data_IF_873606639065
#
_entry.id   IF_873606639065
#
_cell.length_a   1.000
_cell.length_b   1.000
_cell.length_c   1.000
_cell.angle_alpha   90.00
_cell.angle_beta   90.00
_cell.angle_gamma   90.00
#
_symmetry.space_group_name_H-M   'P 1'
#
loop_
_entity.id
_entity.type
_entity.pdbx_description
1 polymer ?
#
# COMPACT_ATOMS: atom_id res chain seq x y z
N UNK A 1 21.85 -7.80 15.36
CA UNK A 1 22.04 -5.82 15.98
C UNK A 1 20.56 -6.01 17.39
N UNK A 2 21.14 -5.08 18.10
CA UNK A 2 20.26 -4.79 19.52
C UNK A 2 18.91 -4.13 18.98
N UNK A 3 17.57 -5.20 19.00
CA UNK A 3 16.42 -4.72 18.67
C UNK A 3 15.95 -3.11 19.35
N UNK A 4 16.43 -2.83 20.31
CA UNK A 4 16.25 -0.97 20.36
C UNK A 4 16.89 0.09 19.63
N UNK A 5 18.06 -0.92 18.49
CA UNK A 5 18.27 0.11 17.40
C UNK A 5 17.67 -0.19 16.24
N UNK A 6 17.56 -1.10 16.45
CA UNK A 6 16.29 -1.15 14.72
C UNK A 6 14.82 -0.30 15.07
N UNK A 7 14.60 -0.45 16.28
CA UNK A 7 12.98 0.29 16.48
C UNK A 7 13.75 2.22 16.44
N UNK A 8 14.57 2.09 16.71
CA UNK A 8 14.71 4.06 16.59
C UNK A 8 15.37 3.95 15.52
N UNK A 9 15.89 3.40 14.43
CA UNK A 9 16.16 3.25 13.17
C UNK A 9 15.04 3.75 12.08
N UNK A 10 13.66 2.95 12.94
CA UNK A 10 12.33 2.53 12.39
C UNK A 10 11.58 4.06 12.51
N UNK A 11 11.83 4.17 13.92
CA UNK A 11 10.94 5.22 14.22
C UNK A 11 11.86 6.92 13.45
N UNK A 12 13.12 6.91 13.39
CA UNK A 12 13.48 7.91 13.18
C UNK A 12 13.11 8.12 11.32
N UNK A 13 13.19 7.01 10.57
CA UNK A 13 13.15 7.11 9.35
C UNK A 13 11.43 7.38 9.14
N UNK A 14 10.13 6.64 10.16
CA UNK A 14 8.98 6.99 9.95
C UNK A 14 8.86 8.50 10.09
N UNK A 15 8.91 8.80 11.08
CA UNK A 15 9.18 10.64 11.68
C UNK A 15 9.86 11.73 10.67
N UNK A 16 11.07 11.35 9.89
CA UNK A 16 11.50 12.10 9.08
C UNK A 16 10.41 12.27 7.52
N UNK A 17 9.77 10.72 7.35
CA UNK A 17 8.69 10.67 6.57
C UNK A 17 7.52 11.46 6.18
N UNK A 18 7.65 11.51 7.91
CA UNK A 18 6.18 12.26 8.56
C UNK A 18 6.71 14.27 8.08
N UNK A 19 7.83 14.43 8.70
CA UNK A 19 8.08 16.08 8.66
C UNK A 19 8.69 16.06 7.05
N UNK A 20 8.80 15.38 5.93
CA UNK A 20 8.55 15.58 4.33
C UNK A 20 7.61 16.02 4.25
N UNK A 21 6.45 14.94 4.85
CA UNK A 21 4.73 14.70 4.52
C UNK A 21 4.09 16.49 4.92
N UNK A 22 4.71 17.08 6.06
CA UNK A 22 4.26 17.63 6.92
C UNK A 22 4.76 19.36 5.79
N UNK A 23 6.11 18.87 5.70
CA UNK A 23 6.67 20.49 5.05
C UNK A 23 5.77 20.45 3.63
N UNK A 24 6.07 19.34 2.80
CA UNK A 24 5.29 19.26 1.51
C UNK A 24 4.13 19.36 1.43
N UNK A 25 2.90 19.76 2.14
CA UNK A 25 1.77 19.94 2.26
C UNK A 25 1.68 21.49 2.86
N UNK A 26 2.67 22.04 3.39
CA UNK A 26 2.49 23.30 3.89
C UNK A 26 3.45 24.48 2.42
N UNK A 27 4.21 23.39 1.69
CA UNK A 27 5.44 24.39 0.90
C UNK A 27 4.58 24.09 -0.33
N UNK A 28 3.45 23.19 -0.90
CA UNK A 28 3.08 22.80 -2.04
C UNK A 28 2.51 24.31 -2.59
N UNK A 29 3.15 24.56 -3.87
CA UNK A 29 3.70 25.68 -4.54
C UNK A 29 3.24 24.92 -6.30
N UNK A 30 2.08 25.37 -6.61
CA UNK A 30 1.55 25.22 -8.19
C UNK A 30 2.92 25.51 -9.07
N UNK A 31 3.53 26.05 -9.18
CA UNK A 31 4.60 26.18 -9.86
C UNK A 31 5.79 24.62 -9.69
N UNK A 32 6.04 24.56 -8.62
CA UNK A 32 6.72 23.37 -7.71
C UNK A 32 6.39 22.25 -8.58
N UNK A 33 4.91 21.90 -8.64
CA UNK A 33 4.10 20.82 -8.77
C UNK A 33 4.66 20.61 -10.44
N UNK A 34 4.02 21.68 -10.69
CA UNK A 34 3.88 22.25 -12.41
C UNK A 34 5.66 22.00 -13.00
N UNK A 35 6.55 22.11 -12.30
CA UNK A 35 8.21 21.95 -12.74
C UNK A 35 8.49 20.65 -12.70
N UNK A 36 8.35 20.12 -11.63
CA UNK A 36 8.96 19.08 -11.33
C UNK A 36 7.50 17.14 -10.81
N UNK A 37 6.43 17.80 -11.80
CA UNK A 37 5.33 17.14 -11.97
C UNK A 37 5.80 15.05 -12.44
N UNK A 38 6.80 15.15 -13.26
CA UNK A 38 7.58 14.03 -13.52
C UNK A 38 7.89 13.26 -13.07
N UNK A 39 9.03 13.77 -12.04
CA UNK A 39 9.57 13.23 -11.05
C UNK A 39 8.81 13.29 -9.75
N UNK A 40 7.83 13.77 -9.77
CA UNK A 40 7.07 13.40 -8.48
C UNK A 40 5.95 12.48 -8.70
N UNK A 41 5.26 12.05 -9.86
CA UNK A 41 4.89 11.01 -10.33
C UNK A 41 5.82 9.49 -10.42
N UNK A 42 6.80 10.10 -10.90
CA UNK A 42 7.59 8.71 -11.14
C UNK A 42 8.06 8.21 -9.33
N UNK A 43 8.61 9.12 -8.37
CA UNK A 43 8.57 8.90 -7.09
C UNK A 43 7.26 8.35 -6.27
N UNK A 44 6.02 8.64 -6.98
CA UNK A 44 4.80 8.17 -6.68
C UNK A 44 4.48 6.82 -7.00
N UNK A 45 4.89 6.37 -7.83
CA UNK A 45 4.87 5.32 -8.72
C UNK A 45 5.87 4.07 -7.98
N UNK A 46 6.62 4.83 -6.88
CA UNK A 46 8.03 3.93 -6.42
C UNK A 46 6.99 3.19 -5.20
N UNK A 47 6.17 3.84 -4.59
CA UNK A 47 5.46 3.49 -3.53
C UNK A 47 4.39 2.27 -3.96
N UNK A 48 4.40 2.17 -5.17
CA UNK A 48 4.27 0.39 -5.95
C UNK A 48 4.87 -0.77 -5.51
N UNK A 49 5.79 -0.20 -5.31
CA UNK A 49 7.10 -0.80 -4.74
C UNK A 49 6.87 -2.01 -2.84
N UNK A 50 6.10 -2.55 -2.77
CA UNK A 50 5.24 -3.23 -1.19
C UNK A 50 6.43 -4.04 -1.00
N UNK A 51 6.68 -4.55 0.46
CA UNK A 51 7.34 -5.47 1.21
C UNK A 51 6.74 -6.89 0.18
N UNK A 52 5.40 -6.76 -0.49
CA UNK A 52 5.60 -7.98 -1.45
C UNK A 52 6.29 -7.79 -2.54
N UNK A 53 6.54 -7.03 -3.23
CA UNK A 53 7.67 -6.77 -4.24
C UNK A 53 8.90 -7.46 -4.22
N UNK A 54 9.06 -7.21 -2.44
CA UNK A 54 10.53 -7.64 -2.04
C UNK A 54 10.73 -8.78 -1.49
N UNK A 55 9.80 -9.20 -1.08
CA UNK A 55 9.74 -10.44 -0.43
C UNK A 55 9.18 -11.32 -0.68
N UNK A 56 7.86 -11.27 -1.09
CA UNK A 56 7.50 -12.04 -1.56
C UNK A 56 7.32 -12.71 -3.05
N UNK A 57 7.55 -11.47 -3.88
CA UNK A 57 7.66 -11.40 -5.58
C UNK A 57 9.55 -12.58 -5.34
N UNK A 58 9.34 -12.64 -4.69
CA UNK A 58 11.21 -12.94 -5.18
C UNK A 58 10.91 -14.55 -4.48
N UNK A 59 10.52 -14.77 -3.03
CA UNK A 59 10.17 -16.21 -2.67
C UNK A 59 8.77 -17.00 -3.22
N UNK A 60 8.11 -16.62 -4.04
CA UNK A 60 7.24 -17.07 -4.83
C UNK A 60 8.12 -17.42 -6.26
N UNK A 61 9.07 -16.76 -6.98
CA UNK A 61 9.70 -16.87 -7.87
C UNK A 61 10.75 -18.12 -7.80
N UNK A 62 11.31 -18.21 -6.31
CA UNK A 62 12.12 -19.23 -5.84
C UNK A 62 11.41 -20.26 -6.12
N UNK A 63 10.17 -20.55 -5.29
CA UNK A 63 9.65 -21.77 -5.04
C UNK A 63 8.51 -22.60 -6.09
N UNK A 64 7.55 -21.11 -6.55
CA UNK A 64 6.95 -21.64 -8.01
C UNK A 64 7.48 -21.36 -9.25
N UNK A 65 9.45 -20.92 -9.54
CA UNK A 65 9.55 -21.17 -11.20
C UNK A 65 8.94 -20.21 -11.69
N UNK A 66 8.65 -20.57 -12.94
CA UNK A 66 7.82 -19.98 -14.02
C UNK A 66 6.31 -19.69 -14.01
N UNK A 67 5.57 -20.06 -12.84
CA UNK A 67 4.39 -20.06 -12.54
C UNK A 67 4.41 -18.49 -12.12
N UNK A 68 5.61 -17.86 -11.54
CA UNK A 68 5.28 -16.49 -11.08
C UNK A 68 5.30 -15.68 -12.07
N UNK A 69 5.59 -15.92 -13.30
CA UNK A 69 5.53 -15.23 -14.37
C UNK A 69 3.75 -14.56 -14.63
N UNK A 70 2.60 -15.32 -14.49
CA UNK A 70 1.59 -14.52 -14.88
C UNK A 70 1.18 -13.64 -13.88
N UNK A 71 2.02 -13.75 -12.83
CA UNK A 71 1.40 -12.53 -11.65
C UNK A 71 2.07 -11.22 -12.38
N UNK A 72 2.78 -10.65 -13.17
CA UNK A 72 3.85 -9.64 -13.85
C UNK A 72 2.82 -9.46 -15.00
N UNK A 73 2.62 -10.63 -15.64
CA UNK A 73 2.32 -10.44 -17.20
C UNK A 73 0.89 -10.14 -17.61
N UNK A 74 -0.24 -10.30 -16.25
CA UNK A 74 -1.45 -10.00 -16.80
C UNK A 74 -1.73 -8.06 -16.50
N UNK A 75 -1.15 -7.38 -15.46
CA UNK A 75 -1.00 -6.07 -15.53
C UNK A 75 0.01 -5.18 -16.40
N UNK A 76 0.93 -6.20 -17.07
CA UNK A 76 1.72 -5.60 -18.08
C UNK A 76 1.03 -5.66 -19.54
N UNK A 77 -0.05 -6.60 -20.01
CA UNK A 77 -1.18 -6.95 -20.58
C UNK A 77 -1.85 -5.72 -20.98
N UNK A 78 -2.69 -5.38 -19.38
CA UNK A 78 -3.56 -4.79 -19.27
C UNK A 78 -3.13 -2.90 -19.79
N UNK A 79 -1.80 -2.94 -19.88
CA UNK A 79 -1.14 -1.33 -19.86
C UNK A 79 -1.09 -1.61 -21.01
N UNK A 80 -0.50 -2.69 -22.05
CA UNK A 80 -0.33 -2.54 -23.35
C UNK A 80 -1.68 -2.43 -24.09
N UNK A 81 -2.19 -3.61 -23.90
CA UNK A 81 -3.61 -3.65 -24.57
C UNK A 81 -4.77 -2.98 -24.25
N UNK A 82 -5.22 -2.84 -22.87
CA UNK A 82 -5.96 -1.91 -22.28
C UNK A 82 -5.85 -0.22 -21.88
N UNK A 83 -4.96 0.22 -22.82
CA UNK A 83 -4.55 1.64 -22.61
C UNK A 83 -5.86 2.35 -22.65
N UNK A 84 -7.24 2.61 -24.18
CA UNK A 84 -7.58 3.36 -23.99
C UNK A 84 -8.77 3.37 -23.34
N UNK A 85 -8.89 1.79 -22.48
CA UNK A 85 -10.18 1.33 -22.18
C UNK A 85 -9.67 2.31 -20.55
N UNK A 86 -8.33 2.15 -19.74
CA UNK A 86 -8.41 3.04 -18.70
C UNK A 86 -8.15 4.82 -19.01
N UNK A 87 -7.99 4.71 -20.39
CA UNK A 87 -8.43 6.32 -20.24
C UNK A 87 -9.74 7.13 -20.24
N UNK A 88 -10.17 5.84 -20.63
CA UNK A 88 -11.98 6.56 -20.52
C UNK A 88 -12.47 6.26 -19.40
N UNK A 89 -11.79 5.27 -18.67
CA UNK A 89 -12.40 5.14 -17.10
C UNK A 89 -12.03 5.92 -16.15
N UNK A 90 -10.60 6.92 -16.21
CA UNK A 90 -10.12 7.81 -15.64
C UNK A 90 -10.71 9.11 -16.11
N UNK A 91 -11.30 9.40 -17.65
CA UNK A 91 -12.11 10.34 -18.16
C UNK A 91 -13.64 10.45 -17.60
N UNK A 92 -13.80 9.22 -17.33
CA UNK A 92 -15.50 9.09 -16.35
C UNK A 92 -15.17 9.46 -15.24
N UNK A 93 -14.31 8.74 -14.42
CA UNK A 93 -13.98 9.27 -12.68
C UNK A 93 -13.62 10.73 -12.83
N UNK A 94 -12.73 11.59 -13.68
CA UNK A 94 -12.59 12.68 -13.34
C UNK A 94 -13.89 13.11 -13.33
N UNK A 95 -14.79 13.35 -14.82
CA UNK A 95 -15.94 13.77 -14.90
C UNK A 95 -17.17 13.91 -13.89
N UNK A 96 -17.27 12.47 -13.03
CA UNK A 96 -18.25 12.31 -11.94
C UNK A 96 -17.57 12.31 -10.99
N UNK A 97 -16.54 13.30 -10.32
CA UNK A 97 -16.12 13.19 -9.43
C UNK A 97 -15.86 11.97 -8.58
N UNK A 98 -15.40 11.17 -9.09
CA UNK A 98 -15.52 9.75 -7.51
C UNK A 98 -13.84 9.66 -7.54
N UNK A 99 -14.50 9.52 -6.45
CA UNK A 99 -12.95 9.22 -5.09
C UNK A 99 -12.68 7.55 -4.66
N UNK A 100 -13.60 6.99 -5.00
CA UNK A 100 -13.55 5.40 -4.61
C UNK A 100 -13.78 4.68 -5.45
N UNK A 101 -12.96 3.10 -5.90
CA UNK A 101 -14.21 2.45 -6.84
C UNK A 101 -15.42 2.31 -6.43
N UNK A 102 -15.77 1.54 -5.09
CA UNK A 102 -16.96 1.71 -4.53
C UNK A 102 -17.81 3.01 -5.01
N UNK A 103 -17.43 4.29 -5.00
CA UNK A 103 -17.82 5.56 -5.68
C UNK A 103 -18.16 5.25 -7.02
N UNK A 104 -17.42 5.44 -8.09
CA UNK A 104 -17.12 4.66 -9.36
C UNK A 104 -18.71 3.55 -9.49
N UNK A 105 -18.62 2.15 -8.67
CA UNK A 105 -19.52 1.36 -9.25
C UNK A 105 -21.33 1.81 -8.84
N UNK A 106 -21.43 2.50 -7.87
CA UNK A 106 -22.38 3.27 -7.38
C UNK A 106 -22.87 4.19 -8.37
N UNK A 107 -21.68 5.11 -9.09
CA UNK A 107 -22.18 6.06 -10.20
C UNK A 107 -23.12 5.29 -11.18
N UNK A 108 -22.19 4.29 -11.06
CA UNK A 108 -23.33 3.71 -12.68
C UNK A 108 -24.83 3.17 -12.40
N UNK A 109 -25.62 3.14 -11.31
CA UNK A 109 -26.49 2.19 -10.95
C UNK A 109 -27.14 3.65 -9.63
N UNK A 110 -26.87 5.19 -10.42
CA UNK A 110 -27.61 6.22 -9.70
C UNK A 110 -27.56 6.24 -8.24
N UNK A 111 -25.71 6.42 -7.65
CA UNK A 111 -25.54 6.64 -6.79
C UNK A 111 -26.33 6.10 -5.58
N UNK A 112 -26.89 4.59 -5.82
CA UNK A 112 -27.20 3.68 -4.36
C UNK A 112 -26.36 3.72 -3.35
N UNK A 113 -26.76 4.14 -1.53
CA UNK A 113 -25.95 3.56 -0.71
C UNK A 113 -25.93 2.01 -0.17
N UNK A 114 -26.49 1.52 -1.04
CA UNK A 114 -26.63 -0.02 -0.59
C UNK A 114 -25.49 -0.46 -1.55
N UNK A 115 -25.09 0.20 -3.10
CA UNK A 115 -24.54 -0.70 -4.29
C UNK A 115 -22.86 -0.01 -3.29
N UNK A 116 -22.78 1.03 -2.88
CA UNK A 116 -21.75 1.49 -2.52
C UNK A 116 -21.41 0.66 -0.89
N UNK A 117 -22.29 0.84 -0.52
CA UNK A 117 -22.28 -0.56 0.95
C UNK A 117 -21.27 -1.85 0.48
N UNK A 118 -22.40 -2.04 -0.46
CA UNK A 118 -22.01 -3.62 -1.15
C UNK A 118 -20.80 -3.84 -1.63
N UNK A 119 -20.31 -2.33 -2.80
CA UNK A 119 -18.84 -2.84 -3.04
C UNK A 119 -17.48 -2.63 -1.93
N UNK A 120 -17.85 -1.64 -0.85
CA UNK A 120 -16.94 -1.51 0.18
C UNK A 120 -16.54 -2.50 0.73
N UNK A 121 -17.94 -3.26 1.12
CA UNK A 121 -17.61 -4.17 1.80
C UNK A 121 -16.63 -6.07 1.09
N UNK A 122 -17.34 -5.91 -0.24
CA UNK A 122 -16.37 -6.38 -0.98
C UNK A 122 -14.98 -6.26 -1.08
N UNK A 123 -14.50 -4.79 -1.45
CA UNK A 123 -13.25 -4.16 -1.50
C UNK A 123 -12.56 -4.79 0.01
N UNK A 124 -13.36 -4.33 0.98
CA UNK A 124 -12.37 -4.49 2.04
C UNK A 124 -12.17 -6.36 2.78
N UNK A 125 -13.28 -6.94 2.25
CA UNK A 125 -12.45 -8.65 1.63
C UNK A 125 -11.59 -8.64 1.35
N UNK A 126 -11.07 -8.13 -0.02
CA UNK A 126 -10.59 -8.49 -0.99
C UNK A 126 -8.80 -7.73 -0.06
N UNK A 127 -9.20 -6.76 0.23
CA UNK A 127 -7.75 -6.00 0.90
C UNK A 127 -7.37 -6.58 2.37
N UNK A 128 -7.67 -7.06 3.02
CA UNK A 128 -7.22 -7.89 3.86
C UNK A 128 -6.77 -8.65 3.83
N UNK A 129 -6.71 -9.95 3.04
CA UNK A 129 -5.64 -11.05 3.15
C UNK A 129 -3.81 -10.10 2.43
N UNK A 130 -4.83 -9.21 1.60
CA UNK A 130 -3.32 -8.32 1.09
C UNK A 130 -2.86 -7.70 1.93
N UNK A 131 -3.38 -6.61 3.11
CA UNK A 131 -2.71 -6.13 4.23
C UNK A 131 -2.03 -7.33 5.22
N UNK A 132 -2.48 -8.50 5.43
CA UNK A 132 -1.84 -9.84 6.40
C UNK A 132 -0.57 -10.16 5.20
N UNK A 133 -0.39 -10.36 3.96
CA UNK A 133 0.91 -10.39 3.44
C UNK A 133 2.24 -9.90 3.25
N UNK A 134 1.55 -8.17 3.78
CA UNK A 134 2.35 -6.92 4.46
C UNK A 134 2.96 -7.04 5.24
N UNK A 135 2.03 -7.52 6.45
CA UNK A 135 2.37 -7.57 7.91
C UNK A 135 3.36 -8.48 7.88
N UNK A 136 2.59 -9.66 7.38
CA UNK A 136 3.92 -11.37 7.29
C UNK A 136 5.53 -10.88 6.64
N UNK A 137 5.22 -10.18 5.79
CA UNK A 137 6.50 -9.44 5.36
C UNK A 137 7.76 -8.72 5.87
N UNK A 138 7.13 -7.44 6.60
CA UNK A 138 7.46 -6.32 7.82
C UNK A 138 8.08 -7.61 9.04
N UNK A 139 7.33 -8.49 9.45
CA UNK A 139 7.47 -9.45 10.68
C UNK A 139 8.58 -10.49 10.62
N UNK A 140 8.45 -10.81 9.08
CA UNK A 140 9.73 -11.61 9.00
C UNK A 140 10.58 -11.25 8.42
N UNK A 141 11.26 -9.90 8.23
CA UNK A 141 12.31 -8.64 7.92
C UNK A 141 12.78 -8.46 9.67
N UNK A 142 12.09 -8.38 9.77
CA UNK A 142 12.08 -7.88 11.64
C UNK A 142 12.64 -9.15 12.42
N UNK A 143 11.95 -10.61 12.14
CA UNK A 143 13.10 -11.37 12.66
C UNK A 143 14.36 -11.79 12.56
N UNK A 144 14.57 -11.42 10.52
CA UNK A 144 16.02 -11.97 10.23
C UNK A 144 16.82 -10.51 10.45
N UNK A 145 16.67 -9.50 10.75
CA UNK A 145 17.34 -8.52 11.86
C UNK A 145 18.16 -8.96 12.91
N UNK A 146 16.60 -9.10 13.91
CA UNK A 146 17.28 -9.78 14.98
C UNK A 146 17.67 -10.83 15.00
N UNK A 147 18.24 -12.14 13.81
CA UNK A 147 18.96 -13.01 14.45
C UNK A 147 18.36 -14.22 14.64
N UNK A 148 16.95 -13.89 14.21
CA UNK A 148 16.24 -15.09 15.04
C UNK A 148 15.79 -16.36 14.03
N UNK A 149 15.74 -17.36 14.15
CA UNK A 149 14.95 -18.37 13.47
C UNK A 149 14.00 -18.43 13.13
N UNK A 150 13.02 -18.68 12.03
CA UNK A 150 11.83 -18.58 11.15
C UNK A 150 11.07 -19.00 11.92
N UNK A 151 10.87 -19.55 13.38
CA UNK A 151 10.02 -20.72 14.12
C UNK A 151 9.19 -19.63 14.87
N UNK A 152 7.92 -19.98 13.77
CA UNK A 152 6.60 -19.37 14.21
C UNK A 152 6.55 -19.69 15.91
N UNK A 153 7.16 -20.22 16.80
CA UNK A 153 6.90 -20.80 18.17
C UNK A 153 6.38 -19.70 19.05
N UNK A 154 5.80 -18.20 18.70
CA UNK A 154 4.98 -17.22 20.05
C UNK A 154 4.39 -18.05 20.21
N UNK A 155 4.33 -18.64 21.54
CA UNK A 155 3.37 -19.21 22.26
C UNK A 155 1.96 -18.34 22.74
N UNK A 156 2.10 -16.96 22.89
CA UNK A 156 1.10 -15.54 22.66
C UNK A 156 1.35 -14.74 21.44
N UNK A 157 -0.03 -15.34 21.69
CA UNK A 157 -0.59 -13.67 20.58
C UNK A 157 0.38 -12.33 20.19
N UNK A 158 0.66 -11.69 21.29
CA UNK A 158 0.83 -10.72 21.65
C UNK A 158 2.21 -10.39 21.66
N UNK A 159 3.22 -12.04 21.29
CA UNK A 159 4.55 -11.46 21.58
C UNK A 159 4.72 -11.50 20.20
N UNK A 160 3.65 -12.12 19.52
CA UNK A 160 4.54 -12.38 17.51
C UNK A 160 4.64 -10.89 17.16
N UNK A 161 5.44 -10.94 16.50
CA UNK A 161 6.41 -9.34 15.67
C UNK A 161 4.73 -9.49 14.78
N UNK A 162 4.40 -10.27 14.37
CA UNK A 162 3.16 -9.75 13.05
C UNK A 162 2.24 -8.92 13.66
N UNK A 163 1.65 -9.27 14.87
CA UNK A 163 0.67 -8.65 15.89
C UNK A 163 1.44 -7.01 16.03
N UNK A 164 2.32 -7.00 16.54
CA UNK A 164 2.96 -5.78 16.94
C UNK A 164 3.39 -4.84 15.96
N UNK A 165 3.55 -5.09 14.83
CA UNK A 165 3.60 -4.24 13.66
C UNK A 165 2.32 -4.17 13.13
N UNK A 166 1.36 -5.22 12.92
CA UNK A 166 -0.27 -4.62 12.74
C UNK A 166 -0.70 -3.66 13.86
N UNK A 167 -0.42 -3.49 14.83
CA UNK A 167 -0.77 -2.65 15.69
C UNK A 167 0.03 -1.44 15.25
N UNK A 168 1.19 -1.28 14.98
CA UNK A 168 1.84 -0.10 14.82
C UNK A 168 1.01 0.54 13.77
N UNK A 169 1.32 -0.28 12.48
CA UNK A 169 0.87 -0.03 10.74
C UNK A 169 -0.11 0.69 11.22
N UNK A 170 -1.49 0.03 12.09
CA UNK A 170 -3.00 0.44 12.36
C UNK A 170 -2.89 1.93 12.89
N UNK A 171 -1.84 2.01 13.91
CA UNK A 171 -2.11 3.34 14.94
C UNK A 171 -1.35 4.35 13.65
N UNK A 172 -0.69 4.10 12.85
CA UNK A 172 -0.04 4.93 12.02
C UNK A 172 -1.22 5.55 10.47
N UNK A 173 -1.84 4.55 10.25
CA UNK A 173 -3.11 4.50 9.31
C UNK A 173 -3.82 5.50 9.77
N UNK A 174 -4.63 5.22 11.33
CA UNK A 174 -5.34 6.37 11.94
C UNK A 174 -4.91 8.30 12.13
N UNK A 175 -3.59 7.86 12.26
CA UNK A 175 -3.30 9.17 12.53
C UNK A 175 -2.54 9.67 11.19
N UNK A 176 -2.33 9.43 10.16
CA UNK A 176 -2.68 9.86 8.71
C UNK A 176 -3.92 9.65 8.15
N UNK A 177 -4.94 8.93 8.23
CA UNK A 177 -6.15 8.78 7.47
C UNK A 177 -7.58 10.19 8.18
N UNK A 178 -6.66 10.47 9.78
CA UNK A 178 -7.32 11.62 10.17
C UNK A 178 -7.26 12.83 9.85
N UNK A 179 -6.08 12.95 8.98
CA UNK A 179 -5.78 14.22 9.02
C UNK A 179 -6.52 14.95 7.65
N UNK A 180 -6.91 15.56 7.52
CA UNK A 180 -8.00 16.90 6.20
C UNK A 180 -7.15 17.21 5.73
N UNK A 181 -7.13 15.78 4.25
CA UNK A 181 -6.31 16.56 3.18
C UNK A 181 -7.68 17.78 2.62
N UNK A 182 -6.66 19.04 2.57
CA UNK A 182 -7.41 19.99 1.98
C UNK A 182 -6.64 19.89 0.72
#
# INVERSE_FOLDING_TARGET
MAAWVVAILALLYVGGLFLIANWGERHADDKLIRKYGGLIYSLALAVYCTSWTYYGAVGTAVTQGWDYIPIYLGPVLLFIFAQPFLFKLLYVAKKQNVTSVADFISSRYGKRKNIALLASLVCLVVVVPYIALQLKAVSSSYHVLLGGDFSDDATNWWQDSAFLSALAMAFFAILFGTRKLH
#
